data_IF_771947511850
#
_entry.id   IF_771947511850
#
_cell.length_a   1.000
_cell.length_b   1.000
_cell.length_c   1.000
_cell.angle_alpha   90.00
_cell.angle_beta   90.00
_cell.angle_gamma   90.00
#
_symmetry.space_group_name_H-M   'P 1'
#
loop_
_entity.id
_entity.type
_entity.pdbx_description
1 polymer ?
#
# COMPACT_ATOMS: atom_id res chain seq x y z
N UNK A 1 10.25 -15.71 -2.73
CA UNK A 1 10.24 -15.92 -4.30
C UNK A 1 9.85 -14.14 -4.86
N UNK A 2 10.26 -13.60 -5.58
CA UNK A 2 10.23 -12.30 -6.13
C UNK A 2 9.51 -12.44 -7.31
N UNK A 3 9.06 -11.59 -8.06
CA UNK A 3 8.62 -10.69 -9.37
C UNK A 3 8.54 -9.92 -9.38
N UNK A 4 8.56 -9.44 -10.52
CA UNK A 4 8.60 -7.78 -10.96
C UNK A 4 7.42 -7.52 -11.90
N UNK A 5 6.63 -6.79 -11.07
CA UNK A 5 5.73 -6.42 -11.42
C UNK A 5 5.41 -5.05 -12.49
N UNK A 6 5.13 -5.05 -13.89
CA UNK A 6 5.13 -4.23 -14.68
C UNK A 6 4.08 -2.96 -14.27
N UNK A 7 4.07 -1.75 -13.61
CA UNK A 7 2.96 -0.98 -13.50
C UNK A 7 2.83 0.36 -14.44
N UNK A 8 1.52 0.99 -14.60
CA UNK A 8 1.87 2.33 -15.39
C UNK A 8 2.84 3.45 -14.54
N UNK A 9 2.92 3.06 -13.01
CA UNK A 9 3.58 3.89 -12.67
C UNK A 9 5.31 3.62 -12.49
N UNK A 10 5.27 2.56 -13.17
CA UNK A 10 7.06 2.08 -13.20
C UNK A 10 7.06 0.59 -12.18
N UNK A 11 7.99 -0.19 -12.30
CA UNK A 11 8.34 -1.74 -11.87
C UNK A 11 7.79 -1.61 -10.24
N UNK A 12 7.12 -2.64 -10.10
CA UNK A 12 6.83 -3.41 -8.71
C UNK A 12 7.19 -4.13 -7.85
N UNK A 13 8.17 -4.06 -7.32
CA UNK A 13 9.07 -5.89 -7.08
C UNK A 13 8.10 -6.23 -5.81
N UNK A 14 7.24 -7.56 -6.18
CA UNK A 14 6.57 -8.12 -5.44
C UNK A 14 7.30 -9.33 -4.69
N UNK A 15 7.30 -9.53 -3.49
CA UNK A 15 7.82 -10.60 -2.65
C UNK A 15 6.68 -11.15 -1.87
N UNK A 16 6.68 -12.59 -1.87
CA UNK A 16 5.84 -13.77 -1.32
C UNK A 16 6.55 -14.60 -1.68
N UNK A 17 5.98 -15.50 -0.51
CA UNK A 17 5.84 -17.08 0.01
C UNK A 17 4.97 -18.07 -0.34
N UNK A 18 4.35 -18.90 -0.71
CA UNK A 18 3.37 -20.29 -0.49
C UNK A 18 2.30 -19.58 0.35
N UNK A 19 2.31 -18.50 0.53
CA UNK A 19 0.90 -18.29 1.63
C UNK A 19 0.81 -17.03 1.91
N UNK A 20 1.43 -16.11 1.47
CA UNK A 20 0.89 -15.07 1.40
C UNK A 20 1.83 -13.33 0.73
N UNK A 21 1.11 -12.85 0.37
CA UNK A 21 2.17 -11.51 0.05
C UNK A 21 3.32 -10.68 0.96
N UNK A 22 4.33 -10.35 0.82
CA UNK A 22 5.16 -10.68 1.85
C UNK A 22 5.85 -8.84 1.53
N UNK A 23 6.28 -8.47 0.53
CA UNK A 23 6.33 -7.02 -0.03
C UNK A 23 5.61 -6.71 -1.12
N UNK A 24 5.92 -5.44 -1.54
CA UNK A 24 5.32 -4.55 -2.89
C UNK A 24 5.96 -3.48 -2.96
N UNK A 25 7.17 -2.64 -3.22
CA UNK A 25 7.98 -2.05 -3.12
C UNK A 25 8.05 -1.45 -4.69
N UNK A 26 7.90 -0.07 -4.41
CA UNK A 26 8.43 0.67 -6.11
C UNK A 26 9.91 0.64 -6.32
N UNK A 27 10.37 0.44 -7.19
CA UNK A 27 11.48 0.28 -7.72
C UNK A 27 13.01 -0.70 -7.05
N UNK A 28 12.19 -1.70 -6.82
CA UNK A 28 12.97 -2.20 -6.06
C UNK A 28 13.75 -3.59 -7.04
N UNK A 29 14.78 -4.63 -6.70
CA UNK A 29 15.65 -4.91 -7.18
C UNK A 29 15.62 -6.32 -7.13
N UNK A 30 14.92 -7.07 -8.10
CA UNK A 30 14.65 -8.61 -7.91
C UNK A 30 16.17 -9.23 -7.59
N UNK A 31 16.36 -10.07 -6.48
CA UNK A 31 17.10 -11.01 -5.59
C UNK A 31 17.22 -12.40 -5.52
N UNK A 32 15.87 -12.70 -6.11
CA UNK A 32 15.38 -14.00 -5.45
C UNK A 32 14.68 -14.74 -6.78
N UNK A 33 14.43 -15.91 -6.86
CA UNK A 33 13.81 -16.40 -8.03
C UNK A 33 12.52 -15.94 -7.87
N UNK A 34 11.95 -15.96 -9.27
CA UNK A 34 10.22 -16.28 -9.68
C UNK A 34 9.76 -17.56 -9.32
N UNK A 35 9.22 -17.95 -8.85
CA UNK A 35 8.14 -18.55 -8.99
C UNK A 35 7.01 -19.39 -8.93
N UNK A 36 5.71 -19.66 -9.87
CA UNK A 36 4.19 -18.91 -10.25
C UNK A 36 4.15 -20.04 -9.31
N UNK A 37 2.88 -19.50 -8.52
CA UNK A 37 2.11 -19.96 -7.51
C UNK A 37 0.89 -19.19 -7.33
N UNK A 38 -0.49 -19.77 -6.81
CA UNK A 38 -1.22 -18.99 -6.28
C UNK A 38 -1.79 -17.94 -5.43
N UNK A 39 -0.78 -17.42 -5.12
CA UNK A 39 -0.32 -16.18 -4.68
C UNK A 39 0.02 -15.17 -5.02
N UNK A 40 1.08 -15.19 -5.94
CA UNK A 40 1.26 -14.66 -6.70
C UNK A 40 0.28 -14.25 -8.29
N UNK A 41 -0.09 -15.41 -8.70
CA UNK A 41 -1.09 -15.19 -9.93
C UNK A 41 -1.84 -14.02 -9.66
N UNK A 42 -2.80 -14.87 -8.15
CA UNK A 42 -3.50 -13.93 -7.50
C UNK A 42 -3.64 -11.94 -7.68
N UNK A 43 -2.17 -11.81 -7.22
CA UNK A 43 -1.52 -10.43 -7.01
C UNK A 43 -1.53 -9.81 -7.99
N UNK A 44 -1.59 -10.45 -9.32
CA UNK A 44 -0.91 -10.00 -10.79
C UNK A 44 -2.24 -9.50 -11.28
N UNK A 45 -2.81 -10.47 -11.21
CA UNK A 45 -4.70 -10.39 -11.54
C UNK A 45 -5.34 -9.06 -10.61
N UNK A 46 -5.20 -8.95 -9.68
CA UNK A 46 -5.50 -7.91 -8.37
C UNK A 46 -4.97 -6.55 -9.22
N UNK A 47 -3.73 -6.55 -9.38
CA UNK A 47 -3.27 -4.91 -10.01
C UNK A 47 -3.54 -4.79 -10.73
N UNK A 48 -3.54 -5.50 -12.03
CA UNK A 48 -4.15 -5.21 -13.38
C UNK A 48 -5.18 -4.75 -13.40
N UNK A 49 -6.36 -5.53 -12.53
CA UNK A 49 -7.85 -5.01 -12.49
C UNK A 49 -7.84 -3.77 -11.45
N UNK A 50 -6.88 -3.18 -10.34
CA UNK A 50 -6.93 -2.11 -9.99
C UNK A 50 -6.62 -1.16 -11.16
N UNK A 51 -5.09 -1.05 -11.48
CA UNK A 51 -4.94 -0.20 -12.54
C UNK A 51 -5.45 0.10 -13.69
N UNK A 52 -6.64 -1.23 -13.90
CA UNK A 52 -7.23 -0.84 -15.18
C UNK A 52 -8.76 -0.08 -14.65
N UNK A 53 -8.50 0.03 -13.34
CA UNK A 53 -10.19 0.84 -13.02
C UNK A 53 -11.36 -0.10 -12.46
N UNK A 54 -11.23 -1.48 -12.77
CA UNK A 54 -12.02 -2.44 -12.34
C UNK A 54 -12.14 -3.02 -10.47
N UNK A 55 -11.05 -2.87 -10.29
CA UNK A 55 -11.14 -3.08 -8.56
C UNK A 55 -10.43 -2.10 -7.47
N UNK A 56 -11.33 -1.91 -6.45
CA UNK A 56 -11.07 -1.16 -5.48
C UNK A 56 -10.83 -1.64 -3.95
N UNK A 57 -10.84 -2.92 -4.02
CA UNK A 57 -10.46 -3.45 -2.84
C UNK A 57 -9.56 -4.53 -3.28
N UNK A 58 -7.92 -5.07 -2.57
CA UNK A 58 -7.72 -6.42 -2.41
C UNK A 58 -8.07 -7.48 -1.76
N UNK A 59 -8.16 -8.48 -2.18
CA UNK A 59 -8.41 -9.29 -1.35
C UNK A 59 -7.37 -10.55 -1.48
N UNK A 60 -6.45 -10.20 -0.66
CA UNK A 60 -5.02 -11.13 -0.51
C UNK A 60 -4.00 -11.65 0.53
N UNK A 61 -3.98 -12.46 1.11
CA UNK A 61 -2.67 -12.69 2.15
C UNK A 61 -1.95 -11.58 2.51
N UNK A 62 -1.58 -11.37 3.40
CA UNK A 62 -0.88 -10.65 3.77
C UNK A 62 0.15 -10.83 5.16
N UNK A 63 1.98 -10.53 4.54
CA UNK A 63 2.44 -10.93 5.57
C UNK A 63 3.32 -9.92 5.81
N UNK A 64 2.98 -8.92 6.51
CA UNK A 64 4.19 -7.18 6.46
C UNK A 64 4.91 -7.83 7.69
N UNK A 65 6.16 -7.96 7.33
CA UNK A 65 7.13 -7.15 8.47
C UNK A 65 7.20 -6.20 9.25
N UNK A 66 7.18 -6.39 10.87
CA UNK A 66 7.55 -4.88 11.62
C UNK A 66 7.37 -5.30 12.90
N UNK A 67 7.21 -4.03 13.80
CA UNK A 67 6.49 -4.22 14.96
C UNK A 67 5.38 -4.12 15.13
N UNK A 68 5.04 -4.67 16.41
CA UNK A 68 3.18 -4.56 16.58
C UNK A 68 2.62 -3.18 16.47
N UNK A 69 3.37 -2.28 16.46
CA UNK A 69 2.56 -0.92 16.41
C UNK A 69 2.69 -0.38 14.81
N UNK A 70 3.42 -1.02 14.20
CA UNK A 70 3.76 -0.51 12.55
C UNK A 70 2.45 -1.76 12.20
N UNK A 71 2.49 -2.87 12.15
CA UNK A 71 1.35 -3.80 11.90
C UNK A 71 0.04 -3.00 12.52
N UNK A 72 -0.67 -2.72 13.74
CA UNK A 72 -1.33 -2.13 13.92
C UNK A 72 -1.93 -0.92 12.86
N UNK A 73 -0.67 0.09 12.75
CA UNK A 73 -0.81 1.01 11.85
C UNK A 73 -1.25 0.62 10.14
N UNK A 74 -0.72 -0.75 9.95
CA UNK A 74 -0.90 -0.62 8.66
C UNK A 74 -2.53 -1.78 8.35
N UNK A 75 -3.04 -2.23 9.19
CA UNK A 75 -4.05 -2.94 9.12
C UNK A 75 -4.80 -1.56 9.40
N UNK A 76 -4.89 -0.96 9.93
CA UNK A 76 -5.88 0.20 10.07
C UNK A 76 -5.89 1.23 8.44
N UNK A 77 -4.53 1.36 8.26
CA UNK A 77 -4.62 1.95 6.88
C UNK A 77 -5.91 1.61 5.60
N UNK A 78 -5.93 -0.34 5.97
CA UNK A 78 -6.66 -1.18 4.75
C UNK A 78 -7.77 -0.63 5.75
N UNK A 79 -8.26 0.15 6.47
CA UNK A 79 -9.62 0.41 6.43
C UNK A 79 -10.09 1.69 5.83
N UNK A 80 -8.88 2.91 5.01
CA UNK A 80 -9.57 3.28 4.71
C UNK A 80 -9.87 3.40 3.04
N UNK A 81 -11.26 3.40 2.63
CA UNK A 81 -11.87 2.98 1.34
C UNK A 81 -11.27 3.82 0.60
N UNK A 82 -11.45 3.42 -0.41
CA UNK A 82 -11.12 3.74 -2.02
C UNK A 82 -11.55 4.90 -2.63
N UNK A 83 -10.72 5.68 -2.93
CA UNK A 83 -11.21 7.21 -3.38
C UNK A 83 -11.08 8.08 -2.15
N UNK A 84 -10.67 7.66 -0.65
CA UNK A 84 -11.32 8.51 0.17
C UNK A 84 -9.50 8.52 0.78
N UNK A 85 -9.32 10.21 1.37
CA UNK A 85 -8.31 9.85 2.38
C UNK A 85 -8.76 9.97 3.86
N UNK A 86 -7.32 9.78 4.58
CA UNK A 86 -7.21 10.26 5.99
C UNK A 86 -5.93 11.34 6.76
N UNK A 87 -6.05 12.02 7.46
CA UNK A 87 -5.12 12.48 8.23
C UNK A 87 -4.02 11.87 8.92
N UNK A 88 -3.24 11.90 9.37
CA UNK A 88 -1.92 10.68 10.37
C UNK A 88 -2.85 11.22 11.76
N UNK A 89 -3.35 12.38 11.82
CA UNK A 89 -4.06 12.49 13.10
C UNK A 89 -5.17 11.40 13.21
N UNK A 90 -6.48 11.35 12.10
CA UNK A 90 -7.60 10.15 12.04
C UNK A 90 -7.02 9.37 11.86
N UNK A 91 -6.03 8.58 11.26
CA UNK A 91 -5.28 7.24 11.90
C UNK A 91 -4.61 7.07 13.22
N UNK A 92 -4.12 8.01 13.73
CA UNK A 92 -3.91 8.01 15.21
C UNK A 92 -5.56 7.59 16.34
N UNK A 93 -6.40 8.20 16.05
CA UNK A 93 -7.62 8.49 16.69
C UNK A 93 -7.86 7.27 16.59
N UNK A 94 -8.03 6.76 15.01
CA UNK A 94 -8.53 4.90 15.01
C UNK A 94 -7.82 3.76 15.75
N UNK A 95 -6.49 4.19 15.94
CA UNK A 95 -5.63 3.55 16.77
C UNK A 95 -6.12 3.80 18.34
N UNK A 96 -6.66 4.46 18.94
CA UNK A 96 -6.93 4.92 20.22
C UNK A 96 -5.66 5.90 20.47
N UNK A 97 -4.76 6.24 19.89
CA UNK A 97 -3.70 6.61 20.17
C UNK A 97 -3.79 8.35 19.60
N UNK A 98 -4.39 9.34 20.47
CA UNK A 98 -4.86 10.59 19.28
C UNK A 98 -3.64 11.48 19.11
N UNK A 99 -2.30 11.16 20.34
CA UNK A 99 -1.33 11.91 20.10
C UNK A 99 -0.01 11.26 19.35
N UNK A 100 -0.10 9.84 18.86
CA UNK A 100 0.45 9.36 17.94
C UNK A 100 0.87 9.75 16.72
N UNK A 101 0.05 10.80 15.90
CA UNK A 101 -0.02 11.42 14.48
C UNK A 101 1.71 10.82 14.28
N UNK A 102 2.98 11.39 14.78
CA UNK A 102 4.41 10.92 14.54
C UNK A 102 4.67 9.76 13.89
N UNK A 103 4.17 9.25 14.80
CA UNK A 103 4.79 7.54 15.31
C UNK A 103 3.59 6.75 13.71
N UNK A 104 2.47 7.22 13.47
CA UNK A 104 1.55 6.66 12.87
C UNK A 104 2.56 7.40 11.43
N UNK A 105 3.14 8.52 11.19
CA UNK A 105 3.57 9.02 10.30
C UNK A 105 4.98 7.85 9.44
N UNK A 106 5.97 7.67 10.91
CA UNK A 106 6.78 6.91 10.35
C UNK A 106 6.30 5.10 10.04
N UNK A 107 5.38 5.18 10.54
CA UNK A 107 4.99 3.94 10.15
C UNK A 107 3.87 3.79 8.66
N UNK A 108 3.40 4.26 8.68
CA UNK A 108 3.27 5.13 7.18
C UNK A 108 4.02 4.41 6.35
N UNK A 109 5.70 4.95 6.70
CA UNK A 109 6.40 5.64 4.96
C UNK A 109 7.29 3.97 5.52
N UNK A 110 7.16 3.55 6.31
CA UNK A 110 8.15 1.97 6.37
C UNK A 110 7.06 0.60 6.21
N UNK A 111 5.67 1.05 5.23
CA UNK A 111 5.02 0.06 5.38
C UNK A 111 5.27 -0.64 3.83
N UNK A 112 5.60 -2.28 3.89
CA UNK A 112 6.37 -2.77 3.11
C UNK A 112 5.53 -3.64 1.76
N UNK A 113 4.23 -3.02 1.60
CA UNK A 113 3.32 -3.81 0.80
C UNK A 113 2.76 -2.18 0.44
N UNK A 114 3.19 -1.75 -1.14
CA UNK A 114 2.89 -0.57 -1.53
C UNK A 114 1.11 -0.74 -2.30
N UNK A 115 0.87 0.21 -2.61
CA UNK A 115 -0.56 -0.14 -3.18
C UNK A 115 -1.99 -0.20 -2.02
N UNK A 116 -1.56 -2.04 -2.26
CA UNK A 116 -2.38 -3.48 -1.63
C UNK A 116 -2.41 -2.70 0.25
N UNK A 117 -1.68 -2.19 0.81
CA UNK A 117 -1.86 -1.25 1.88
C UNK A 117 -1.68 0.02 1.41
N UNK A 118 -2.93 0.85 1.63
CA UNK A 118 -2.82 2.02 1.17
C UNK A 118 -2.28 2.99 1.68
N UNK A 119 -1.30 3.39 1.83
CA UNK A 119 -0.16 4.01 3.02
C UNK A 119 -0.57 5.41 1.70
N UNK A 120 -0.62 5.56 0.52
CA UNK A 120 -1.42 6.41 -0.39
C UNK A 120 -2.36 7.25 -0.08
N UNK A 121 -2.59 7.00 0.77
CA UNK A 121 -4.24 7.35 1.25
C UNK A 121 -4.13 8.18 2.39
N UNK A 122 -2.82 8.69 2.82
CA UNK A 122 -2.69 9.46 4.30
C UNK A 122 -2.21 10.75 3.76
N UNK A 123 -2.41 11.66 4.47
CA UNK A 123 -2.56 13.17 4.02
C UNK A 123 -1.96 13.81 5.40
N UNK A 124 -1.70 14.92 4.54
CA UNK A 124 -1.11 15.90 6.24
C UNK A 124 -3.12 16.56 6.74
N UNK A 125 -2.48 16.99 7.54
CA UNK A 125 -4.08 17.72 8.38
C UNK A 125 -4.93 18.89 7.31
N UNK A 126 -4.24 19.29 6.72
CA UNK A 126 -4.63 20.60 5.79
C UNK A 126 -4.70 19.98 4.06
N UNK A 127 -4.62 18.80 4.36
CA UNK A 127 -4.45 17.98 2.60
C UNK A 127 -3.52 17.98 1.77
N UNK A 128 -2.45 18.22 2.82
CA UNK A 128 -1.01 18.51 2.09
C UNK A 128 -0.62 17.11 2.12
N UNK A 129 0.17 16.61 1.25
CA UNK A 129 0.64 15.39 0.12
C UNK A 129 1.95 15.32 1.04
N UNK A 130 2.53 14.71 1.62
CA UNK A 130 3.64 14.56 2.75
C UNK A 130 3.90 13.24 2.74
N UNK A 131 5.03 12.85 2.46
CA UNK A 131 5.70 11.55 3.10
C UNK A 131 4.99 10.23 2.45
N UNK A 132 5.84 9.81 0.95
CA UNK A 132 4.92 8.29 0.85
C UNK A 132 6.79 7.71 0.16
N UNK A 133 6.93 6.75 0.36
CA UNK A 133 7.80 5.94 0.14
C UNK A 133 8.16 5.73 -1.22
N UNK A 134 7.35 5.48 -2.32
CA UNK A 134 7.38 5.61 -3.57
C UNK A 134 7.29 6.81 -4.21
N UNK A 135 7.30 8.24 -3.59
CA UNK A 135 7.53 9.32 -4.30
C UNK A 135 6.20 9.66 -4.27
N UNK A 136 6.07 11.55 -3.68
CA UNK A 136 5.16 11.85 -3.82
C UNK A 136 4.59 12.21 -5.44
N UNK A 137 5.27 12.03 -6.30
CA UNK A 137 4.69 12.04 -8.11
C UNK A 137 3.45 10.77 -7.96
N UNK A 138 3.93 9.39 -7.97
CA UNK A 138 3.29 8.15 -7.10
C UNK A 138 2.02 8.39 -6.54
N UNK A 139 2.45 9.21 -5.40
CA UNK A 139 1.41 9.58 -4.09
C UNK A 139 -0.17 10.20 -4.86
N UNK A 140 -0.02 11.09 -5.86
CA UNK A 140 -0.67 11.74 -6.60
C UNK A 140 -1.72 11.30 -7.77
N UNK A 141 -0.71 10.64 -8.30
CA UNK A 141 -1.06 9.86 -9.26
C UNK A 141 -2.41 8.51 -8.62
N UNK A 142 -1.83 8.18 -7.72
CA UNK A 142 -2.60 6.86 -7.42
C UNK A 142 -4.39 7.38 -6.84
N UNK A 143 -3.63 9.25 -6.02
CA UNK A 143 -5.48 9.43 -5.51
C UNK A 143 -5.66 9.82 -6.91
N UNK A 144 -5.01 10.66 -7.59
CA UNK A 144 -6.27 10.68 -8.99
C UNK A 144 -6.87 9.54 -9.13
N UNK A 145 -6.33 8.54 -9.80
CA UNK A 145 -7.15 7.30 -10.40
C UNK A 145 -7.87 6.79 -9.49
N UNK A 146 -7.72 7.34 -8.07
CA UNK A 146 -8.94 6.19 -6.98
C UNK A 146 -10.16 7.01 -7.23
N UNK A 147 -9.91 8.81 -7.27
CA UNK A 147 -10.82 9.62 -7.10
C UNK A 147 -11.79 9.89 -8.39
N UNK A 148 -11.17 9.45 -9.44
CA UNK A 148 -11.40 9.39 -10.90
C UNK A 148 -12.64 8.46 -10.60
N UNK A 149 -12.19 7.04 -10.30
CA UNK A 149 -12.99 5.69 -9.86
C UNK A 149 -14.28 5.65 -9.25
N UNK A 150 -14.01 6.65 -8.46
CA UNK A 150 -14.67 6.37 -6.87
C UNK A 150 -16.39 6.89 -7.03
N UNK A 151 -16.79 7.43 -8.32
CA UNK A 151 -18.24 7.53 -8.90
C UNK A 151 -19.06 6.41 -8.40
#
# INVERSE_FOLDING_TARGET
>A
MEYTYKSPLGDILISYNDHAITGAIFDGQQTSEYAENTVITECIKQLDEYFGGTRQSFDLPLEPKGTDFQKSVWLALQSIPYGETRSYAQVASLLGRPKASRAVGGANNKNPIHIIIPCHRVIGANGALTGYAGGLERKTTLLTLEKSNSL
#
